data_IF_262634357588
#
_entry.id   IF_262634357588
#
_cell.length_a   1.000
_cell.length_b   1.000
_cell.length_c   1.000
_cell.angle_alpha   90.00
_cell.angle_beta   90.00
_cell.angle_gamma   90.00
#
_symmetry.space_group_name_H-M   'P 1'
#
loop_
_entity.id
_entity.type
_entity.pdbx_description
1 polymer ?
#
# COMPACT_ATOMS: atom_id res chain seq x y z
N UNK A 1 -3.70 -13.14 -3.65
CA UNK A 1 -3.49 -14.27 -3.14
C UNK A 1 -2.90 -14.34 -2.20
N UNK A 2 -1.54 -13.70 -1.53
CA UNK A 2 -0.66 -13.86 -0.59
C UNK A 2 -1.83 -13.77 1.00
N UNK A 3 -2.24 -12.87 1.15
CA UNK A 3 -3.30 -12.29 2.59
C UNK A 3 -4.25 -13.46 2.37
N UNK A 4 -5.31 -14.38 1.32
CA UNK A 4 -5.78 -15.33 1.88
C UNK A 4 -5.25 -16.51 1.85
N UNK A 5 -3.96 -16.95 1.05
CA UNK A 5 -3.01 -17.78 1.55
C UNK A 5 -2.07 -17.92 3.29
N UNK A 6 -2.07 -16.59 3.77
CA UNK A 6 -1.86 -16.47 4.69
C UNK A 6 -2.78 -17.05 5.97
N UNK A 7 -3.86 -17.80 5.71
CA UNK A 7 -4.98 -17.70 6.87
C UNK A 7 -4.66 -19.25 6.86
N UNK A 8 -4.13 -19.57 8.15
CA UNK A 8 -3.98 -21.00 8.72
C UNK A 8 -5.50 -21.88 8.90
N UNK A 9 -6.44 -21.61 8.55
CA UNK A 9 -8.03 -22.16 8.00
C UNK A 9 -8.92 -21.48 7.72
N UNK A 10 -9.94 -22.54 6.89
CA UNK A 10 -11.12 -21.72 6.14
C UNK A 10 -12.18 -21.09 7.09
N UNK A 11 -12.19 -21.05 7.80
CA UNK A 11 -12.71 -20.71 9.30
C UNK A 11 -12.22 -18.64 9.33
N UNK A 12 -11.30 -18.82 8.96
CA UNK A 12 -10.57 -17.40 9.77
C UNK A 12 -10.49 -16.56 8.46
N UNK A 13 -10.78 -17.15 7.17
CA UNK A 13 -10.57 -16.26 5.92
C UNK A 13 -11.16 -14.92 5.85
N UNK A 14 -12.38 -15.01 6.21
CA UNK A 14 -13.38 -13.92 6.48
C UNK A 14 -13.05 -12.94 6.95
N UNK A 15 -12.51 -13.28 8.05
CA UNK A 15 -11.27 -12.32 9.39
C UNK A 15 -10.64 -11.96 8.35
N UNK A 16 -9.88 -12.34 7.69
CA UNK A 16 -8.30 -12.20 6.64
C UNK A 16 -8.42 -11.27 6.14
N UNK A 17 -9.67 -11.61 5.19
CA UNK A 17 -9.88 -10.97 3.86
C UNK A 17 -10.50 -9.44 4.78
N UNK A 18 -11.32 -9.28 5.89
CA UNK A 18 -11.87 -7.97 6.11
C UNK A 18 -10.58 -7.24 6.61
N UNK A 19 -9.93 -7.70 7.25
CA UNK A 19 -8.53 -7.15 7.57
C UNK A 19 -8.18 -6.31 6.28
N UNK A 20 -7.54 -7.30 5.36
CA UNK A 20 -7.12 -6.72 4.00
C UNK A 20 -8.01 -5.60 3.60
N UNK A 21 -9.33 -5.53 3.30
CA UNK A 21 -10.31 -4.69 2.68
C UNK A 21 -10.00 -3.32 3.70
N UNK A 22 -10.14 -3.64 5.05
CA UNK A 22 -10.32 -2.13 6.05
C UNK A 22 -8.88 -1.60 5.76
N UNK A 23 -7.70 -2.52 5.57
CA UNK A 23 -6.77 -1.71 5.67
C UNK A 23 -6.83 -0.61 3.87
N UNK A 24 -6.90 -1.44 2.97
CA UNK A 24 -7.21 -0.83 1.90
C UNK A 24 -8.46 0.45 1.54
N UNK A 25 -9.08 0.43 2.50
CA UNK A 25 -10.84 1.41 2.66
C UNK A 25 -10.13 2.40 3.82
N UNK A 26 -8.98 1.66 4.16
CA UNK A 26 -8.72 3.53 5.11
C UNK A 26 -7.48 4.53 4.41
N UNK A 27 -6.67 3.56 3.33
CA UNK A 27 -5.54 4.00 2.42
C UNK A 27 -6.43 4.77 1.37
N UNK A 28 -7.37 4.23 1.01
CA UNK A 28 -8.35 4.92 0.02
C UNK A 28 -9.13 6.52 0.29
N UNK A 29 -9.08 6.22 1.88
CA UNK A 29 -10.18 7.57 2.69
C UNK A 29 -8.95 8.64 2.83
N UNK A 30 -8.23 8.55 3.31
CA UNK A 30 -6.70 9.15 3.41
C UNK A 30 -5.96 9.60 2.55
N UNK A 31 -5.93 8.81 1.28
CA UNK A 31 -4.93 8.82 0.59
C UNK A 31 -4.67 10.18 -0.23
N UNK A 32 -5.89 10.47 -0.83
CA UNK A 32 -6.60 11.78 -1.33
C UNK A 32 -6.30 13.04 -0.52
N UNK A 33 -6.33 12.88 0.44
CA UNK A 33 -6.18 14.02 1.45
C UNK A 33 -4.47 14.34 1.56
N UNK A 34 -3.75 13.19 1.93
CA UNK A 34 -2.22 13.14 2.08
C UNK A 34 -1.66 14.08 0.91
N UNK A 35 -1.78 13.35 -0.22
CA UNK A 35 -1.42 13.70 -2.12
C UNK A 35 -2.04 15.47 -2.18
N UNK A 36 -2.83 15.79 -1.47
CA UNK A 36 -3.14 16.98 -2.21
C UNK A 36 -2.55 17.86 -0.98
N UNK A 37 -2.39 17.58 0.50
CA UNK A 37 -1.62 18.52 1.57
C UNK A 37 -0.26 18.29 1.03
N UNK A 38 0.50 17.54 0.44
CA UNK A 38 1.41 17.06 -0.18
C UNK A 38 2.08 18.31 -1.29
N UNK A 39 1.29 18.32 -2.21
CA UNK A 39 1.14 18.85 -3.38
C UNK A 39 1.29 20.82 -2.90
N UNK A 40 -0.12 20.61 -1.84
CA UNK A 40 0.15 22.18 -1.67
C UNK A 40 1.52 22.80 -0.87
N UNK A 41 1.68 22.12 0.33
CA UNK A 41 2.91 22.34 0.38
C UNK A 41 4.54 22.41 -0.13
N UNK A 42 4.39 21.29 -1.13
CA UNK A 42 5.36 21.41 -1.86
C UNK A 42 5.07 22.59 -2.89
N UNK A 43 4.44 23.07 -3.69
CA UNK A 43 4.34 24.30 -3.81
C UNK A 43 3.98 25.57 -3.27
N UNK A 44 3.80 25.89 -1.83
CA UNK A 44 3.71 26.63 -0.84
C UNK A 44 5.58 27.25 -0.94
N UNK A 45 6.21 26.19 -0.59
CA UNK A 45 7.42 26.34 0.02
C UNK A 45 8.55 26.29 -1.35
N UNK A 46 7.95 26.02 -2.52
CA UNK A 46 8.81 26.23 -3.79
C UNK A 46 9.72 25.18 -3.68
N UNK A 47 9.77 24.07 -2.95
CA UNK A 47 10.56 23.01 -3.24
C UNK A 47 10.34 22.31 -4.59
N UNK A 48 11.67 22.09 -4.86
CA UNK A 48 11.86 21.60 -6.43
C UNK A 48 11.11 22.35 -7.17
N UNK A 49 10.99 23.35 -7.67
CA UNK A 49 9.91 24.05 -8.45
C UNK A 49 8.86 23.97 -8.56
N UNK A 50 8.17 23.46 -7.19
CA UNK A 50 7.05 23.01 -6.65
C UNK A 50 6.53 21.28 -7.30
N UNK A 51 7.78 20.83 -7.74
CA UNK A 51 7.57 19.42 -8.04
C UNK A 51 8.03 18.26 -7.15
N UNK A 52 8.32 18.54 -5.98
CA UNK A 52 8.76 18.03 -4.68
C UNK A 52 7.51 16.58 -4.41
N UNK A 53 6.44 16.90 -4.94
CA UNK A 53 5.47 15.52 -4.60
C UNK A 53 5.60 14.74 -5.55
N UNK A 54 6.21 14.91 -7.07
CA UNK A 54 6.28 13.96 -7.53
C UNK A 54 7.20 12.96 -7.13
N UNK A 55 8.39 13.62 -6.47
CA UNK A 55 9.61 12.86 -6.02
C UNK A 55 9.72 12.11 -4.72
N UNK A 56 8.72 12.44 -4.09
CA UNK A 56 7.89 11.68 -2.71
C UNK A 56 7.29 10.80 -3.20
N UNK A 57 6.34 10.55 -4.18
CA UNK A 57 5.56 9.54 -5.13
C UNK A 57 6.57 8.36 -5.54
N UNK A 58 7.76 8.91 -6.50
CA UNK A 58 8.25 7.79 -7.00
C UNK A 58 9.37 7.43 -6.37
N UNK A 59 9.91 7.95 -4.93
CA UNK A 59 10.14 7.41 -3.63
C UNK A 59 9.53 6.11 -3.04
N UNK A 60 8.29 6.61 -2.67
CA UNK A 60 6.63 5.80 -2.39
C UNK A 60 6.64 5.05 -3.01
N UNK A 61 6.58 4.66 -4.39
CA UNK A 61 6.47 3.83 -5.28
C UNK A 61 7.56 2.76 -5.35
N UNK A 62 8.92 3.28 -5.44
CA UNK A 62 9.84 2.76 -5.46
C UNK A 62 10.04 1.74 -4.38
N UNK A 63 9.80 2.14 -2.96
CA UNK A 63 9.92 1.32 -1.62
C UNK A 63 8.78 0.46 -1.69
N UNK A 64 7.22 0.89 -2.26
CA UNK A 64 6.41 -0.07 -2.12
C UNK A 64 7.14 -1.31 -3.17
N UNK A 65 7.45 -1.26 -4.11
CA UNK A 65 7.88 -1.84 -5.30
C UNK A 65 8.62 -3.37 -4.86
N UNK A 66 9.86 -2.69 -3.92
CA UNK A 66 11.24 -3.06 -3.25
C UNK A 66 10.34 -4.23 -2.26
N UNK A 67 9.45 -3.70 -1.51
CA UNK A 67 8.99 -4.38 0.14
C UNK A 67 7.49 -5.24 -0.62
N UNK A 68 7.43 -5.24 -1.96
CA UNK A 68 6.54 -6.36 -3.13
C UNK A 68 7.21 -7.27 -3.03
N UNK A 69 8.96 -6.94 -3.77
CA UNK A 69 9.81 -7.79 -3.68
C UNK A 69 10.58 -8.74 -2.79
N UNK A 70 9.87 -8.36 -1.77
CA UNK A 70 10.14 -9.34 -0.83
C UNK A 70 9.41 -10.13 -0.45
N UNK A 71 7.91 -10.34 -1.10
CA UNK A 71 6.96 -11.43 -0.76
C UNK A 71 7.47 -12.73 -1.14
N UNK A 72 7.42 -13.56 -0.34
CA UNK A 72 8.12 -15.17 -1.96
C UNK A 72 7.24 -15.42 -2.79
N UNK A 73 8.08 -16.03 -3.88
CA UNK A 73 7.77 -16.21 -5.14
C UNK A 73 6.30 -17.64 -4.98
N UNK A 74 6.77 -18.41 -3.99
CA UNK A 74 6.15 -19.35 -3.82
C UNK A 74 4.91 -19.10 -2.90
N UNK A 75 3.30 -19.38 -3.38
CA UNK A 75 2.12 -19.21 -2.54
C UNK A 75 2.35 -20.87 -2.25
N UNK A 76 2.21 -21.30 -0.67
CA UNK A 76 2.03 -22.44 -0.36
C UNK A 76 0.32 -23.36 -0.71
N UNK A 77 0.28 -23.78 -1.24
CA UNK A 77 -0.41 -24.72 -2.26
C UNK A 77 -1.21 -25.63 -0.82
N UNK A 78 -2.48 -25.07 -0.62
CA UNK A 78 -3.09 -25.76 0.41
C UNK A 78 -3.97 -26.97 0.09
N UNK A 79 -3.44 -27.63 -0.72
CA UNK A 79 -3.61 -29.03 -1.25
C UNK A 79 -2.92 -30.14 -0.65
N UNK A 80 -3.06 -30.45 0.67
CA UNK A 80 -3.06 -31.80 1.39
C UNK A 80 -3.90 -31.23 2.84
#
# INVERSE_FOLDING_TARGET
MFITASAPTKNVLGAINGLGQTTVSMARAVGPALATSLFAFSKEHNLLNGNAVYVIFIILAGVLRWLGSRLPDEIQDRDE
#
